data_IF_162379571202
#
_entry.id   IF_162379571202
#
_cell.length_a   1.000
_cell.length_b   1.000
_cell.length_c   1.000
_cell.angle_alpha   90.00
_cell.angle_beta   90.00
_cell.angle_gamma   90.00
#
_symmetry.space_group_name_H-M   'P 1'
#
loop_
_entity.id
_entity.type
_entity.pdbx_description
1 polymer ?
#
# COMPACT_ATOMS: atom_id res chain seq x y z
N UNK A 1 -90.11 -25.33 -14.70
CA UNK A 1 -89.22 -26.18 -14.63
C UNK A 1 -88.37 -25.86 -16.27
N UNK A 2 -87.24 -25.68 -16.34
CA UNK A 2 -86.15 -25.75 -16.91
C UNK A 2 -85.09 -25.21 -16.85
N UNK A 3 -83.58 -26.12 -16.72
CA UNK A 3 -82.75 -26.20 -16.41
C UNK A 3 -81.55 -25.55 -17.73
N UNK A 4 -80.74 -24.59 -17.23
CA UNK A 4 -79.62 -23.72 -17.82
C UNK A 4 -78.55 -23.50 -16.99
N UNK A 5 -77.69 -24.34 -16.72
CA UNK A 5 -76.34 -24.18 -16.49
C UNK A 5 -75.60 -23.54 -16.99
N UNK A 6 -74.55 -23.59 -15.25
CA UNK A 6 -73.19 -22.53 -15.58
C UNK A 6 -72.63 -22.60 -16.52
N UNK A 7 -71.80 -21.11 -16.85
CA UNK A 7 -70.27 -20.97 -17.18
C UNK A 7 -69.65 -20.34 -16.42
N UNK A 8 -68.51 -19.93 -15.41
CA UNK A 8 -68.22 -19.16 -15.12
C UNK A 8 -66.37 -19.14 -15.64
N UNK A 9 -66.48 -18.39 -16.46
CA UNK A 9 -65.33 -17.69 -16.98
C UNK A 9 -64.53 -17.38 -15.99
N UNK A 10 -63.21 -18.58 -16.16
CA UNK A 10 -61.86 -18.36 -14.87
C UNK A 10 -61.26 -18.20 -16.31
N UNK A 11 -60.64 -16.81 -16.10
CA UNK A 11 -59.94 -16.09 -17.21
C UNK A 11 -58.51 -16.42 -16.42
N UNK A 12 -57.86 -17.66 -16.84
CA UNK A 12 -56.11 -17.47 -16.41
C UNK A 12 -55.44 -17.03 -17.65
N UNK A 13 -55.14 -15.84 -16.89
CA UNK A 13 -54.12 -14.99 -17.89
C UNK A 13 -52.57 -15.58 -17.12
N UNK A 14 -52.29 -16.69 -18.15
CA UNK A 14 -50.89 -16.66 -18.27
C UNK A 14 -49.75 -15.60 -18.72
N UNK A 15 -49.43 -15.19 -17.67
CA UNK A 15 -48.04 -14.14 -18.02
C UNK A 15 -47.26 -14.73 -17.80
N UNK A 16 -46.44 -14.75 -19.50
CA UNK A 16 -45.54 -15.22 -19.69
C UNK A 16 -44.39 -14.65 -19.44
N UNK A 17 -43.66 -14.14 -18.25
CA UNK A 17 -42.69 -13.44 -17.77
C UNK A 17 -41.65 -14.07 -18.72
N UNK A 18 -41.47 -13.49 -20.09
CA UNK A 18 -40.47 -13.30 -20.72
C UNK A 18 -38.85 -13.19 -19.64
N UNK A 19 -38.74 -14.00 -19.45
CA UNK A 19 -37.09 -13.83 -18.59
C UNK A 19 -36.06 -12.98 -20.09
N UNK A 20 -35.91 -11.85 -19.98
CA UNK A 20 -35.33 -11.08 -20.67
C UNK A 20 -33.69 -12.22 -20.20
N UNK A 21 -33.48 -12.95 -21.43
CA UNK A 21 -31.83 -12.92 -21.32
C UNK A 21 -31.26 -11.93 -20.80
N UNK A 22 -30.65 -11.29 -19.89
CA UNK A 22 -29.68 -10.50 -20.32
C UNK A 22 -28.24 -10.79 -20.48
N UNK A 23 -28.58 -10.96 -21.76
CA UNK A 23 -26.55 -10.96 -21.79
C UNK A 23 -25.79 -10.05 -21.40
N UNK A 24 -24.85 -10.20 -20.84
CA UNK A 24 -23.55 -9.94 -19.80
C UNK A 24 -23.06 -8.98 -21.11
N UNK A 25 -23.02 -7.57 -20.43
CA UNK A 25 -22.80 -6.25 -21.33
C UNK A 25 -21.84 -6.38 -21.96
N UNK A 26 -21.70 -6.77 -23.70
CA UNK A 26 -20.64 -6.90 -24.58
C UNK A 26 -19.73 -6.20 -24.09
N UNK A 27 -18.58 -6.69 -23.29
CA UNK A 27 -17.31 -5.94 -23.30
C UNK A 27 -16.94 -4.97 -24.77
N UNK A 28 -17.39 -3.20 -24.16
CA UNK A 28 -17.25 -2.59 -25.46
C UNK A 28 -15.47 -2.46 -25.73
N UNK A 29 -14.99 -2.91 -26.68
CA UNK A 29 -13.62 -2.50 -26.91
C UNK A 29 -13.61 -0.78 -27.28
N UNK A 30 -13.23 0.33 -26.07
CA UNK A 30 -13.16 1.60 -26.69
C UNK A 30 -12.30 1.73 -28.18
N UNK A 31 -12.36 1.94 -28.85
CA UNK A 31 -11.56 2.58 -29.73
C UNK A 31 -11.21 4.18 -29.92
N UNK A 32 -10.86 4.15 -28.09
CA UNK A 32 -10.11 5.59 -27.87
C UNK A 32 -8.71 6.04 -28.60
N UNK A 33 -8.52 7.66 -28.91
CA UNK A 33 -7.15 7.40 -29.04
C UNK A 33 -6.03 7.07 -27.97
N UNK A 34 -4.90 6.62 -28.02
CA UNK A 34 -4.14 5.83 -27.42
C UNK A 34 -3.43 6.43 -26.13
N UNK A 35 -3.51 8.17 -26.26
CA UNK A 35 -2.98 9.11 -25.47
C UNK A 35 -4.17 8.94 -25.05
N UNK A 36 -5.61 8.88 -24.75
CA UNK A 36 -6.43 8.89 -23.92
C UNK A 36 -6.41 7.65 -23.12
N UNK A 37 -6.68 6.53 -23.75
CA UNK A 37 -6.25 5.12 -22.74
C UNK A 37 -4.93 5.24 -21.92
N UNK A 38 -4.17 5.77 -22.35
CA UNK A 38 -2.52 5.98 -21.30
C UNK A 38 -3.00 6.83 -20.25
N UNK A 39 -3.79 8.07 -20.81
CA UNK A 39 -3.97 9.62 -19.34
C UNK A 39 -5.20 8.59 -18.55
N UNK A 40 -5.97 7.48 -19.15
CA UNK A 40 -6.91 7.03 -17.89
C UNK A 40 -6.38 5.74 -17.10
N UNK A 41 -5.38 4.82 -17.88
CA UNK A 41 -5.03 3.86 -17.09
C UNK A 41 -3.79 4.03 -16.46
N UNK A 42 -2.60 4.92 -17.23
CA UNK A 42 -1.36 4.62 -17.05
C UNK A 42 -0.50 5.43 -16.06
N UNK A 43 -1.18 7.56 -16.56
CA UNK A 43 -0.30 8.49 -16.50
C UNK A 43 -0.12 8.52 -14.51
N UNK A 44 -1.30 7.76 -13.90
CA UNK A 44 -1.17 7.91 -12.59
C UNK A 44 0.10 7.08 -11.86
N UNK A 45 0.27 6.70 -12.64
CA UNK A 45 1.63 5.81 -11.54
C UNK A 45 2.76 5.98 -12.70
N UNK A 46 2.80 6.30 -13.72
CA UNK A 46 4.13 6.18 -14.83
C UNK A 46 4.32 7.76 -15.05
N UNK A 47 3.31 8.53 -15.17
CA UNK A 47 3.58 10.00 -15.04
C UNK A 47 2.95 10.65 -16.63
N UNK A 48 2.41 11.63 -16.73
CA UNK A 48 1.63 12.01 -17.45
C UNK A 48 2.76 11.83 -19.33
N UNK A 49 3.74 12.25 -19.02
CA UNK A 49 4.77 12.18 -19.85
C UNK A 49 5.77 10.31 -20.24
N UNK A 50 5.01 10.14 -19.77
CA UNK A 50 6.04 8.65 -18.86
C UNK A 50 7.40 8.80 -18.73
N UNK A 51 7.52 9.91 -17.32
CA UNK A 51 9.07 10.21 -17.01
C UNK A 51 8.80 9.16 -16.06
N UNK A 52 8.12 8.60 -14.93
CA UNK A 52 8.43 7.36 -14.32
C UNK A 52 9.67 6.17 -15.10
N UNK A 53 9.70 6.09 -16.57
CA UNK A 53 10.47 5.39 -16.95
C UNK A 53 11.97 6.03 -17.23
N UNK A 54 12.33 6.95 -16.67
CA UNK A 54 13.22 7.67 -17.88
C UNK A 54 14.64 7.42 -17.07
N UNK A 55 14.56 7.57 -15.77
CA UNK A 55 15.45 7.59 -14.63
C UNK A 55 15.90 6.35 -13.83
N UNK A 56 14.75 4.65 -14.09
CA UNK A 56 14.84 3.74 -13.29
C UNK A 56 14.92 2.76 -14.08
N UNK A 57 16.14 1.66 -13.42
CA UNK A 57 16.12 0.54 -13.65
C UNK A 57 15.09 0.01 -14.07
N UNK A 58 14.96 -0.82 -15.08
CA UNK A 58 14.02 -1.63 -15.66
C UNK A 58 14.11 -2.83 -15.45
N UNK A 59 13.16 -3.63 -14.40
CA UNK A 59 13.27 -5.11 -14.05
C UNK A 59 13.21 -6.29 -14.97
N UNK A 60 11.41 -5.48 -16.04
CA UNK A 60 11.01 -6.64 -16.95
C UNK A 60 11.62 -6.15 -18.35
N UNK A 61 12.17 -5.39 -18.31
CA UNK A 61 12.91 -5.28 -19.85
C UNK A 61 12.47 -4.15 -20.73
N UNK A 62 12.57 -2.98 -21.81
CA UNK A 62 12.19 -1.91 -22.37
C UNK A 62 12.22 -1.69 -23.95
N UNK A 63 12.39 -3.34 -24.48
CA UNK A 63 11.58 -3.64 -25.73
C UNK A 63 10.09 -3.64 -26.16
N UNK A 64 9.66 -3.30 -27.30
CA UNK A 64 8.12 -2.92 -27.44
C UNK A 64 7.56 -4.74 -27.02
N UNK A 65 8.24 -6.01 -27.19
CA UNK A 65 7.48 -7.50 -26.95
C UNK A 65 7.27 -7.33 -25.40
N UNK A 66 8.29 -7.01 -24.64
CA UNK A 66 8.59 -7.28 -23.16
C UNK A 66 7.73 -5.44 -22.60
N UNK A 67 7.13 -4.76 -23.47
CA UNK A 67 6.46 -3.57 -22.52
C UNK A 67 4.67 -4.48 -22.67
N UNK A 68 4.29 -4.79 -24.06
CA UNK A 68 3.35 -5.40 -24.40
C UNK A 68 2.84 -6.87 -23.23
N UNK A 69 4.38 -7.77 -23.19
CA UNK A 69 3.59 -8.48 -21.88
C UNK A 69 3.87 -7.96 -20.63
N UNK A 70 4.52 -6.91 -20.27
CA UNK A 70 4.35 -6.24 -19.14
C UNK A 70 2.54 -5.98 -18.93
N UNK A 71 2.72 -5.15 -19.69
CA UNK A 71 1.10 -4.12 -19.49
C UNK A 71 -0.31 -5.06 -20.05
N UNK A 72 0.06 -6.39 -20.50
CA UNK A 72 -0.96 -7.27 -20.59
C UNK A 72 -0.59 -7.93 -19.42
N UNK A 73 0.00 -8.79 -18.51
CA UNK A 73 0.08 -9.71 -17.80
C UNK A 73 -0.22 -8.77 -15.85
N UNK A 74 0.60 -7.90 -15.99
CA UNK A 74 0.68 -6.71 -15.04
C UNK A 74 2.11 -7.53 -13.88
N UNK A 75 2.12 -6.41 -13.34
CA UNK A 75 2.81 -7.63 -12.16
C UNK A 75 2.11 -6.96 -10.59
N UNK A 76 1.51 -7.96 -10.22
CA UNK A 76 0.35 -7.09 -8.74
C UNK A 76 1.34 -7.12 -7.87
N UNK A 77 2.38 -7.83 -7.79
CA UNK A 77 3.39 -7.91 -6.16
C UNK A 77 4.37 -6.85 -6.27
N UNK A 78 4.26 -6.02 -7.72
CA UNK A 78 4.83 -4.55 -7.96
C UNK A 78 3.66 -4.09 -7.63
N UNK A 79 2.65 -3.98 -8.14
CA UNK A 79 1.53 -2.49 -7.73
C UNK A 79 1.14 -2.16 -9.11
N UNK A 80 1.38 -3.25 -10.29
CA UNK A 80 1.21 -2.92 -11.59
C UNK A 80 0.00 -4.00 -12.25
N UNK A 81 -0.96 -3.39 -12.50
CA UNK A 81 -2.20 -4.29 -12.57
C UNK A 81 -2.76 -4.94 -14.08
N UNK A 82 -3.36 -6.35 -13.95
CA UNK A 82 -3.18 -6.44 -15.52
C UNK A 82 -4.62 -5.67 -16.26
N UNK A 83 -3.82 -5.51 -17.32
CA UNK A 83 -4.73 -5.08 -18.56
C UNK A 83 -4.93 -6.33 -19.47
N UNK A 84 -4.71 -7.54 -19.33
CA UNK A 84 -5.36 -8.38 -20.17
C UNK A 84 -7.03 -8.73 -20.20
N UNK A 85 -7.59 -8.02 -21.25
CA UNK A 85 -9.05 -8.65 -21.44
C UNK A 85 -9.86 -7.16 -20.86
N UNK A 86 -8.99 -6.06 -20.53
CA UNK A 86 -9.53 -4.84 -20.29
C UNK A 86 -9.10 -3.97 -21.21
N UNK A 87 -8.01 -4.33 -21.69
CA UNK A 87 -7.63 -3.53 -23.39
C UNK A 87 -7.59 -4.28 -24.29
N UNK A 88 -8.11 -3.90 -25.83
CA UNK A 88 -7.69 -4.90 -26.79
C UNK A 88 -6.22 -5.30 -26.86
N UNK A 89 -5.50 -6.27 -27.52
CA UNK A 89 -4.21 -6.20 -28.03
C UNK A 89 -3.77 -5.05 -28.76
N UNK A 90 -4.48 -4.50 -29.99
CA UNK A 90 -4.19 -3.52 -30.31
C UNK A 90 -3.95 -2.21 -29.79
N UNK A 91 -4.56 -1.82 -28.38
CA UNK A 91 -4.59 -1.26 -27.90
C UNK A 91 -3.29 -1.24 -27.14
N UNK A 92 -2.98 -2.31 -26.56
CA UNK A 92 -2.17 -2.93 -26.00
C UNK A 92 -0.42 -2.74 -26.57
N UNK A 93 -0.72 -2.87 -27.64
CA UNK A 93 0.64 -2.69 -28.46
C UNK A 93 0.55 -1.05 -29.05
N UNK A 94 -0.53 -0.43 -29.23
CA UNK A 94 0.07 1.00 -29.56
C UNK A 94 0.62 1.82 -27.89
N UNK A 95 0.04 0.94 -27.01
CA UNK A 95 0.65 1.52 -25.61
C UNK A 95 1.87 1.55 -25.64
N UNK A 96 2.57 0.67 -26.05
CA UNK A 96 3.68 0.27 -25.96
C UNK A 96 4.64 1.12 -27.20
N UNK A 97 4.12 1.32 -28.07
CA UNK A 97 4.71 2.63 -28.99
C UNK A 97 4.71 3.55 -28.37
N UNK A 98 3.35 4.29 -28.26
CA UNK A 98 3.59 5.63 -27.37
C UNK A 98 4.55 5.54 -26.11
N UNK A 99 4.96 4.93 -25.50
CA UNK A 99 5.78 5.12 -24.65
C UNK A 99 7.34 4.87 -24.76
N UNK A 100 7.50 3.97 -25.93
CA UNK A 100 8.79 3.80 -26.87
C UNK A 100 8.97 5.53 -27.33
N UNK A 101 8.02 5.81 -28.05
CA UNK A 101 8.04 7.28 -28.48
C UNK A 101 8.07 8.46 -27.55
N UNK A 102 7.68 8.42 -26.90
CA UNK A 102 7.55 9.62 -25.45
C UNK A 102 8.60 9.32 -24.78
N UNK A 103 9.25 7.82 -24.58
CA UNK A 103 10.40 8.15 -24.45
C UNK A 103 11.82 8.62 -24.69
N UNK A 104 11.90 8.75 -25.71
CA UNK A 104 12.55 9.75 -27.18
C UNK A 104 12.78 11.00 -26.44
N UNK A 105 11.51 11.41 -26.06
CA UNK A 105 11.07 12.89 -25.78
C UNK A 105 11.31 13.45 -24.35
N UNK A 106 11.40 12.69 -23.32
CA UNK A 106 11.78 12.99 -22.12
C UNK A 106 13.27 13.43 -21.36
N UNK A 107 13.41 14.43 -20.94
CA UNK A 107 14.75 14.82 -20.57
C UNK A 107 14.99 13.82 -19.28
N UNK A 108 16.21 12.99 -19.43
CA UNK A 108 16.65 11.98 -18.54
C UNK A 108 17.18 13.44 -17.76
N UNK A 109 17.34 12.59 -16.25
CA UNK A 109 17.92 13.12 -15.22
C UNK A 109 19.63 12.52 -15.26
N UNK A 110 20.39 13.61 -15.68
CA UNK A 110 21.89 13.31 -16.12
C UNK A 110 22.40 13.74 -14.62
N UNK A 111 23.00 12.87 -14.01
CA UNK A 111 23.82 12.90 -12.63
C UNK A 111 24.78 14.39 -12.56
N UNK A 112 25.45 14.38 -14.30
CA UNK A 112 26.14 15.40 -14.15
C UNK A 112 25.08 16.62 -13.73
N UNK A 113 24.32 17.43 -13.67
CA UNK A 113 23.59 18.19 -13.52
C UNK A 113 23.36 18.14 -12.15
N UNK A 114 23.90 17.55 -10.95
CA UNK A 114 23.30 16.96 -9.75
C UNK A 114 24.00 19.04 -8.64
N UNK A 115 23.41 19.52 -7.90
CA UNK A 115 22.96 20.52 -7.31
C UNK A 115 24.51 20.81 -6.93
N UNK A 116 24.63 21.78 -7.45
CA UNK A 116 26.52 22.33 -7.05
C UNK A 116 26.70 22.86 -5.70
N UNK A 117 24.99 23.22 -5.08
CA UNK A 117 24.67 23.87 -4.16
C UNK A 117 23.69 22.85 -3.33
N UNK A 118 23.73 22.30 -1.97
CA UNK A 118 22.60 22.46 -1.17
C UNK A 118 21.48 23.57 -0.43
N UNK A 119 21.68 24.71 -1.43
CA UNK A 119 21.24 25.84 -1.12
C UNK A 119 19.83 25.75 -2.54
N UNK A 120 19.28 25.87 -2.55
CA UNK A 120 17.95 26.21 -3.07
C UNK A 120 17.25 27.44 -3.05
N UNK A 121 17.02 28.26 -4.09
CA UNK A 121 16.72 29.31 -3.89
C UNK A 121 15.04 29.46 -4.68
N UNK A 122 13.65 29.24 -4.18
CA UNK A 122 12.73 29.99 -4.82
C UNK A 122 12.33 31.64 -4.69
N UNK A 123 11.03 31.55 -5.42
CA UNK A 123 10.81 32.82 -5.42
C UNK A 123 10.43 33.64 -3.52
N UNK A 124 10.37 32.50 -2.93
CA UNK A 124 9.30 32.81 -1.92
C UNK A 124 10.25 32.03 -0.10
N UNK A 125 11.28 31.23 -0.47
CA UNK A 125 11.87 30.46 0.33
C UNK A 125 13.16 29.94 -0.08
N UNK A 126 13.99 30.14 1.05
CA UNK A 126 14.97 29.37 0.96
C UNK A 126 14.91 28.01 1.39
N UNK A 127 15.70 27.00 0.33
CA UNK A 127 15.46 25.51 0.97
C UNK A 127 17.21 25.22 1.32
N UNK A 128 17.62 24.60 2.29
CA UNK A 128 18.83 24.12 2.56
C UNK A 128 18.57 22.48 2.45
N UNK A 129 19.45 21.36 1.68
CA UNK A 129 19.47 20.15 2.06
C UNK A 129 20.37 19.94 2.81
N UNK A 130 20.33 18.98 3.96
CA UNK A 130 20.99 18.57 4.55
C UNK A 130 20.75 17.37 5.00
N UNK A 131 22.07 16.04 4.49
CA UNK A 131 21.99 15.04 4.78
C UNK A 131 22.12 14.39 6.26
N UNK A 132 21.62 13.85 6.42
CA UNK A 132 21.07 13.45 8.17
C UNK A 132 22.10 11.95 8.31
N UNK A 133 21.80 10.76 6.87
CA UNK A 133 22.38 9.80 7.30
C UNK A 133 22.65 9.42 5.74
N UNK A 134 23.84 8.41 5.39
CA UNK A 134 23.80 7.60 4.36
C UNK A 134 24.38 6.25 4.64
N UNK A 135 24.23 5.38 3.20
CA UNK A 135 24.03 3.89 3.40
C UNK A 135 23.33 3.18 4.26
N UNK A 136 22.29 3.60 4.09
CA UNK A 136 20.94 3.31 3.83
C UNK A 136 19.96 2.80 2.54
N UNK A 137 19.81 1.19 3.04
CA UNK A 137 19.33 0.17 1.33
C UNK A 137 17.92 0.71 0.98
N UNK A 138 17.12 0.68 2.51
CA UNK A 138 15.71 0.76 1.78
C UNK A 138 15.20 1.66 3.22
N UNK A 139 15.25 2.87 3.65
CA UNK A 139 14.95 3.64 4.38
C UNK A 139 13.23 3.65 4.73
N UNK A 140 12.48 3.70 5.44
CA UNK A 140 11.24 3.72 5.32
C UNK A 140 10.82 4.78 6.29
N UNK A 141 10.59 4.67 7.25
CA UNK A 141 10.40 5.52 8.14
C UNK A 141 11.17 6.19 9.41
N UNK A 142 11.26 7.59 9.53
CA UNK A 142 12.51 8.24 10.84
C UNK A 142 11.51 8.91 11.84
N UNK A 143 12.32 8.90 13.24
CA UNK A 143 11.49 9.34 14.12
C UNK A 143 12.65 10.36 14.85
N UNK A 144 12.55 11.92 14.77
CA UNK A 144 13.77 12.60 15.91
C UNK A 144 13.59 12.21 17.14
N UNK A 145 14.39 12.02 17.87
CA UNK A 145 14.50 11.77 19.50
C UNK A 145 14.82 13.05 19.96
N UNK A 146 14.37 13.63 21.44
CA UNK A 146 14.46 14.85 22.19
C UNK A 146 15.95 15.30 21.82
N UNK A 147 17.12 14.54 22.07
CA UNK A 147 18.27 14.32 21.49
C UNK A 147 18.76 14.99 20.06
N UNK A 148 17.65 15.27 19.51
CA UNK A 148 17.87 15.58 18.18
C UNK A 148 18.49 14.37 17.34
N UNK A 149 19.05 13.22 17.89
CA UNK A 149 19.17 12.07 17.10
C UNK A 149 18.21 11.37 16.30
N UNK A 150 18.58 10.83 15.65
CA UNK A 150 17.38 10.18 14.40
C UNK A 150 17.03 8.48 14.90
N UNK A 151 15.91 7.85 15.26
CA UNK A 151 16.09 6.47 14.63
C UNK A 151 15.51 6.62 13.00
N UNK A 152 15.60 5.40 12.38
CA UNK A 152 15.60 4.78 11.38
C UNK A 152 15.25 3.90 10.99
N UNK A 153 13.88 3.64 10.43
CA UNK A 153 13.71 2.13 9.84
C UNK A 153 14.40 1.70 8.95
N UNK A 154 14.85 0.70 8.33
CA UNK A 154 15.14 0.22 7.05
C UNK A 154 14.57 -1.14 6.44
N UNK A 155 13.72 -0.76 5.57
CA UNK A 155 12.31 -1.88 5.30
C UNK A 155 13.46 -3.29 5.32
N UNK A 156 14.66 -3.68 5.01
CA UNK A 156 15.34 -4.74 5.17
C UNK A 156 15.20 -5.77 6.30
N UNK A 157 15.04 -4.68 7.34
CA UNK A 157 14.69 -5.55 8.81
C UNK A 157 15.85 -4.80 9.55
N UNK A 158 16.19 -3.42 9.76
CA UNK A 158 17.15 -2.93 10.14
C UNK A 158 16.55 -2.25 10.71
N UNK A 159 17.11 -1.48 12.13
CA UNK A 159 16.43 -0.26 12.72
C UNK A 159 18.79 0.51 13.24
N UNK A 160 18.44 1.90 12.81
CA UNK A 160 19.15 2.32 12.72
C UNK A 160 19.12 3.70 14.01
N UNK A 161 20.13 3.91 14.99
CA UNK A 161 20.30 5.21 15.30
C UNK A 161 21.02 5.95 14.82
N UNK A 162 21.13 7.27 14.21
CA UNK A 162 21.76 8.52 13.75
C UNK A 162 21.92 9.35 14.63
N UNK A 163 23.10 9.52 15.04
CA UNK A 163 23.78 10.67 16.06
C UNK A 163 23.97 12.06 15.13
N UNK A 164 23.75 13.81 15.88
CA UNK A 164 24.14 14.58 15.44
C UNK A 164 25.42 14.74 14.90
N UNK A 165 26.42 13.83 15.05
CA UNK A 165 27.91 13.31 14.04
C UNK A 165 27.23 12.71 13.16
N UNK A 166 26.32 12.34 13.03
CA UNK A 166 26.32 11.54 11.55
C UNK A 166 26.34 9.79 11.81
N UNK A 167 26.99 9.81 13.13
CA UNK A 167 27.56 8.38 12.79
C UNK A 167 26.20 7.45 12.54
N UNK A 168 25.54 6.30 12.40
CA UNK A 168 25.13 5.19 12.18
C UNK A 168 25.50 4.35 13.26
N UNK A 169 24.45 3.63 13.80
CA UNK A 169 24.69 2.66 14.49
C UNK A 169 23.61 1.87 14.46
N UNK A 170 23.55 0.27 14.23
CA UNK A 170 22.50 -0.67 14.24
C UNK A 170 21.92 -1.12 15.80
N UNK A 171 20.59 -0.94 15.46
CA UNK A 171 20.03 -1.10 17.08
C UNK A 171 19.40 -2.93 17.14
N UNK A 172 19.60 -3.53 18.10
CA UNK A 172 19.88 -4.79 17.60
C UNK A 172 18.61 -5.78 18.53
N UNK A 173 18.03 -6.52 18.17
CA UNK A 173 16.68 -7.32 18.87
C UNK A 173 15.51 -7.16 18.80
N UNK A 174 15.47 -6.07 17.22
CA UNK A 174 14.05 -5.74 17.04
C UNK A 174 13.30 -7.56 16.26
N UNK A 175 11.92 -7.23 16.49
CA UNK A 175 11.14 -8.12 15.70
C UNK A 175 12.08 -9.34 14.58
N UNK A 176 11.72 -10.25 14.12
CA UNK A 176 11.75 -10.21 12.45
C UNK A 176 11.38 -9.89 11.43
N UNK A 177 11.15 -9.27 10.51
CA UNK A 177 10.25 -9.23 9.66
C UNK A 177 10.04 -9.80 8.30
N UNK A 178 9.34 -10.04 7.59
CA UNK A 178 8.85 -10.22 6.26
C UNK A 178 9.88 -9.23 5.40
N UNK A 179 11.15 -8.80 5.04
CA UNK A 179 11.67 -8.06 4.36
C UNK A 179 11.51 -8.48 2.66
N UNK A 180 10.59 -8.64 1.69
CA UNK A 180 9.71 -8.99 0.53
C UNK A 180 8.51 -8.07 0.05
N UNK A 181 8.58 -7.76 -1.20
CA UNK A 181 8.08 -7.19 -2.16
C UNK A 181 7.98 -5.82 -1.38
N UNK A 182 6.61 -5.25 -0.60
CA UNK A 182 6.27 -3.91 -0.09
C UNK A 182 6.68 -3.81 1.41
N UNK A 183 7.03 -5.36 1.51
CA UNK A 183 6.87 -5.40 3.65
C UNK A 183 8.50 -5.78 3.93
N UNK A 184 8.32 -4.98 5.10
CA UNK A 184 9.94 -5.08 5.95
C UNK A 184 9.92 -4.56 7.19
N UNK A 185 10.50 -4.01 7.86
CA UNK A 185 10.41 -2.63 8.98
C UNK A 185 9.95 -1.68 8.55
N UNK A 186 8.77 -1.18 9.17
CA UNK A 186 8.20 -0.50 7.76
C UNK A 186 7.68 0.97 8.95
N UNK A 187 6.95 1.22 9.66
CA UNK A 187 6.52 2.88 10.27
C UNK A 187 7.61 2.85 11.79
N UNK A 188 7.82 4.41 12.66
CA UNK A 188 8.30 4.01 13.18
C UNK A 188 7.94 5.11 13.90
N UNK A 189 7.75 5.33 15.45
CA UNK A 189 6.63 6.74 16.16
C UNK A 189 7.67 6.65 17.64
N UNK A 190 7.49 7.59 18.25
CA UNK A 190 7.57 8.31 19.41
C UNK A 190 6.83 7.66 20.18
N UNK A 191 6.51 7.79 21.53
CA UNK A 191 5.16 8.02 21.80
C UNK A 191 5.12 9.53 22.28
N UNK A 192 4.39 10.17 22.70
CA UNK A 192 3.71 11.49 22.81
C UNK A 192 4.52 11.92 24.09
N UNK A 193 4.74 11.34 25.28
CA UNK A 193 5.69 11.56 26.53
C UNK A 193 6.82 10.34 26.22
N UNK A 194 8.03 10.19 25.09
CA UNK A 194 8.99 10.02 24.87
C UNK A 194 9.90 9.74 26.35
N UNK A 195 10.11 11.28 26.75
CA UNK A 195 11.05 11.70 27.24
C UNK A 195 10.84 11.34 28.63
N UNK A 196 9.77 10.93 28.87
CA UNK A 196 9.22 9.80 30.49
C UNK A 196 8.95 8.46 30.25
N UNK A 197 8.83 8.57 29.25
CA UNK A 197 8.11 6.46 29.36
C UNK A 197 9.31 5.56 28.31
N UNK A 198 10.37 6.51 27.65
CA UNK A 198 11.04 5.73 26.47
C UNK A 198 10.17 4.80 25.78
N UNK A 199 9.30 4.67 25.28
CA UNK A 199 8.78 4.22 24.41
C UNK A 199 8.53 4.59 22.90
N UNK A 200 9.00 3.56 21.98
CA UNK A 200 9.16 3.29 20.65
C UNK A 200 7.80 2.48 20.09
N UNK A 201 7.25 2.90 19.14
CA UNK A 201 6.44 2.17 18.55
C UNK A 201 6.71 1.06 16.81
N UNK A 202 7.12 0.35 16.32
CA UNK A 202 7.70 -0.45 14.92
C UNK A 202 5.92 -0.74 14.25
N UNK A 203 6.06 -0.56 13.22
CA UNK A 203 4.98 -1.62 12.36
C UNK A 203 5.71 -2.31 11.38
N UNK A 204 5.73 -3.63 11.05
CA UNK A 204 6.52 -4.73 10.34
C UNK A 204 5.28 -5.52 9.73
N UNK A 205 6.43 -5.80 8.41
CA UNK A 205 5.77 -7.10 8.16
C UNK A 205 5.52 -8.96 8.97
N UNK A 206 4.96 -8.74 9.78
CA UNK A 206 4.77 -9.98 10.51
C UNK A 206 4.51 -10.90 9.76
N UNK A 207 5.31 -12.16 9.62
CA UNK A 207 4.93 -13.64 9.32
C UNK A 207 4.94 -14.74 9.84
N UNK A 208 4.46 -15.59 9.20
CA UNK A 208 4.57 -17.11 9.77
C UNK A 208 4.44 -18.42 8.57
N UNK A 209 4.88 -19.70 9.17
CA UNK A 209 5.07 -21.08 7.99
C UNK A 209 3.78 -21.49 8.18
N UNK A 210 2.89 -21.65 6.97
CA UNK A 210 2.01 -22.81 7.03
C UNK A 210 2.13 -23.90 6.28
N UNK A 211 2.99 -24.92 6.93
CA UNK A 211 4.02 -25.72 5.81
C UNK A 211 5.01 -24.99 5.22
N UNK A 212 4.79 -25.31 3.64
CA UNK A 212 6.22 -24.52 2.62
C UNK A 212 5.11 -23.35 2.08
N UNK A 213 4.32 -22.32 2.74
CA UNK A 213 3.60 -21.84 2.25
C UNK A 213 3.97 -20.28 3.79
N UNK A 214 4.86 -19.04 3.44
CA UNK A 214 4.52 -18.49 4.05
C UNK A 214 3.30 -17.23 3.76
N UNK A 215 3.01 -16.85 5.01
CA UNK A 215 1.66 -16.11 5.00
C UNK A 215 2.36 -14.96 6.06
N UNK A 216 1.99 -13.47 5.44
CA UNK A 216 2.30 -12.08 6.31
C UNK A 216 1.56 -11.32 6.27
N UNK A 217 1.12 -10.90 7.26
CA UNK A 217 0.50 -9.68 8.12
C UNK A 217 0.96 -8.09 8.30
N UNK A 218 0.27 -7.14 8.75
CA UNK A 218 0.86 -6.35 9.78
C UNK A 218 0.66 -6.64 11.02
N UNK A 219 2.11 -6.28 11.78
CA UNK A 219 2.26 -6.08 13.70
C UNK A 219 2.52 -4.62 13.62
N UNK A 220 2.05 -4.25 14.64
CA UNK A 220 2.56 -2.84 15.65
C UNK A 220 3.28 -3.75 17.21
N UNK A 221 4.17 -3.37 17.36
CA UNK A 221 4.87 -3.71 18.40
C UNK A 221 5.42 -2.30 19.03
N UNK A 222 5.73 -2.22 20.09
CA UNK A 222 6.13 -1.19 20.85
C UNK A 222 7.55 -1.71 21.94
N UNK A 223 8.44 -0.97 21.97
CA UNK A 223 9.88 -1.61 23.28
C UNK A 223 10.16 -0.15 24.12
N UNK A 224 11.37 -0.28 24.22
CA UNK A 224 12.28 0.87 24.42
C UNK A 224 13.71 0.20 23.95
N UNK A 225 14.83 1.37 24.02
CA UNK A 225 16.05 1.25 23.60
C UNK A 225 17.56 1.50 24.42
N UNK A 226 17.72 0.18 24.94
CA UNK A 226 18.96 0.36 26.13
C UNK A 226 20.33 -0.09 25.54
N UNK A 227 21.01 0.48 25.52
CA UNK A 227 22.73 0.25 24.94
C UNK A 227 22.87 -0.52 23.73
N UNK A 228 21.95 0.07 22.60
CA UNK A 228 21.47 -0.13 21.26
C UNK A 228 20.79 -1.26 20.87
N UNK A 229 20.22 -2.02 22.22
CA UNK A 229 19.41 -3.14 21.87
C UNK A 229 18.06 -2.57 22.33
N UNK A 230 17.11 -3.04 21.63
CA UNK A 230 15.53 -3.26 21.79
C UNK A 230 15.01 -4.12 22.85
N UNK A 231 14.80 -3.65 24.13
CA UNK A 231 14.05 -4.25 25.13
C UNK A 231 13.00 -3.74 25.24
N UNK A 232 12.22 -4.55 26.52
CA UNK A 232 10.81 -4.16 27.09
C UNK A 232 9.83 -4.55 25.67
N UNK A 233 9.70 -5.38 24.53
CA UNK A 233 9.21 -5.88 23.73
C UNK A 233 7.87 -6.28 23.94
N UNK A 234 6.80 -5.43 23.84
CA UNK A 234 5.69 -6.09 23.26
C UNK A 234 4.55 -5.72 22.84
N UNK A 235 4.09 -6.74 21.85
CA UNK A 235 3.23 -6.71 20.89
C UNK A 235 2.05 -6.29 20.72
N UNK A 236 1.30 -5.62 20.20
CA UNK A 236 0.18 -3.93 20.26
C UNK A 236 -0.68 -4.85 19.16
N UNK A 237 -0.81 -5.17 18.31
CA UNK A 237 -1.54 -5.24 17.28
C UNK A 237 -0.82 -6.77 16.44
N UNK A 238 -1.81 -7.41 15.96
CA UNK A 238 -1.45 -8.22 14.78
C UNK A 238 -2.80 -8.31 13.90
N UNK A 239 -2.31 -7.94 12.76
CA UNK A 239 -3.73 -7.99 11.70
C UNK A 239 -4.28 -9.05 11.40
N UNK A 240 -5.22 -9.68 11.17
CA UNK A 240 -5.86 -10.79 10.94
C UNK A 240 -7.04 -10.81 9.67
N UNK A 241 -7.42 -11.63 8.84
CA UNK A 241 -6.64 -12.68 8.58
C UNK A 241 -4.92 -12.68 7.66
N UNK A 242 -4.14 -13.13 7.84
CA UNK A 242 -2.89 -13.22 7.35
C UNK A 242 -3.22 -13.61 5.58
N UNK A 243 -2.06 -13.21 5.07
CA UNK A 243 -2.29 -13.59 3.71
C UNK A 243 -0.89 -14.53 2.99
N UNK A 244 -0.95 -14.86 1.79
CA UNK A 244 0.02 -15.21 1.02
C UNK A 244 0.61 -13.85 0.19
N UNK A 245 0.25 -12.38 0.21
CA UNK A 245 0.25 -11.63 -0.69
C UNK A 245 2.18 -10.66 0.03
N UNK A 246 2.63 -9.94 -0.60
CA UNK A 246 3.93 -9.56 0.08
C UNK A 246 3.34 -7.77 -0.73
N UNK A 247 2.44 -7.04 -0.32
CA UNK A 247 2.16 -6.02 -0.79
C UNK A 247 1.25 -5.83 0.14
N UNK A 248 0.74 -4.30 -0.05
CA UNK A 248 -0.17 -3.75 0.43
C UNK A 248 -0.34 -3.40 2.40
N UNK A 249 0.67 -3.25 2.97
CA UNK A 249 0.90 -3.27 4.48
C UNK A 249 -0.23 -2.18 5.14
N UNK A 250 -0.31 -1.33 4.58
CA UNK A 250 -0.22 0.07 4.88
C UNK A 250 1.17 0.28 5.80
N UNK A 251 0.88 0.64 7.19
CA UNK A 251 2.19 0.83 7.89
C UNK A 251 1.77 1.94 9.27
N UNK A 252 1.45 2.79 8.41
CA UNK A 252 1.92 4.08 9.46
C UNK A 252 0.81 4.34 10.85
N UNK A 253 1.78 4.97 11.85
CA UNK A 253 1.60 4.99 13.14
C UNK A 253 1.87 6.36 13.24
N UNK A 254 0.40 7.09 14.09
CA UNK A 254 0.15 8.54 14.68
C UNK A 254 -0.72 8.38 16.03
N UNK A 255 -0.40 9.58 16.92
CA UNK A 255 -0.99 9.93 17.80
C UNK A 255 -1.56 10.83 17.45
N UNK A 256 -2.94 10.75 18.46
CA UNK A 256 -3.83 12.25 18.43
C UNK A 256 -3.51 12.63 19.83
N UNK A 257 -4.29 14.36 19.58
CA UNK A 257 -3.85 15.12 20.98
C UNK A 257 -4.75 13.88 22.12
N UNK A 258 -5.43 13.27 22.18
CA UNK A 258 -5.96 13.05 23.46
C UNK A 258 -5.47 11.24 23.81
N UNK A 259 -4.65 10.65 22.97
CA UNK A 259 -3.51 10.10 23.61
C UNK A 259 -4.16 8.69 22.50
N UNK A 260 -4.47 8.84 21.63
CA UNK A 260 -5.24 7.30 21.02
C UNK A 260 -4.01 7.17 19.68
N UNK A 261 -3.77 5.78 19.81
CA UNK A 261 -2.64 5.65 18.64
C UNK A 261 -3.82 4.66 17.87
N UNK A 262 -2.97 5.76 16.43
CA UNK A 262 -4.07 5.09 14.87
C UNK A 262 -2.54 4.90 13.91
N UNK A 263 -3.42 3.94 13.39
CA UNK A 263 -2.51 2.98 12.77
C UNK A 263 -3.30 2.69 11.55
N UNK A 264 -2.42 2.11 9.70
CA UNK A 264 -3.23 1.90 8.97
C UNK A 264 -2.63 0.56 8.76
N UNK A 265 -3.41 -0.68 8.51
CA UNK A 265 -3.58 -1.72 7.83
C UNK A 265 -4.32 -1.59 6.25
N UNK A 266 -2.80 -1.70 5.76
CA UNK A 266 -3.60 -2.46 4.17
C UNK A 266 -4.48 -3.50 3.59
N UNK A 267 -5.05 -3.30 2.78
CA UNK A 267 -6.42 -4.35 2.05
C UNK A 267 -5.50 -6.22 1.40
N UNK A 268 -4.24 -5.90 1.63
CA UNK A 268 -3.50 -6.79 1.27
C UNK A 268 -4.01 -7.27 -0.18
N UNK A 269 -4.46 -6.52 -1.10
CA UNK A 269 -5.00 -7.83 -2.60
C UNK A 269 -5.88 -7.74 -2.80
N UNK A 270 -6.93 -7.40 -2.34
CA UNK A 270 -8.31 -8.30 -1.49
C UNK A 270 -9.22 -6.87 -1.87
N UNK A 271 -8.84 -6.05 -2.78
CA UNK A 271 -9.82 -4.65 -2.35
C UNK A 271 -11.65 -4.71 -2.56
N UNK A 272 -12.32 -5.39 -2.88
CA UNK A 272 -13.16 -5.45 -2.90
C UNK A 272 -13.68 -6.37 -1.78
N UNK A 273 -13.34 -6.83 -1.07
CA UNK A 273 -13.99 -8.03 0.06
C UNK A 273 -13.13 -7.07 1.53
N UNK A 274 -11.41 -7.59 1.69
CA UNK A 274 -11.31 -6.87 3.31
C UNK A 274 -11.59 -5.72 3.69
N UNK A 275 -11.56 -4.24 3.04
CA UNK A 275 -11.93 -3.15 3.08
C UNK A 275 -13.66 -3.22 3.63
N UNK A 276 -14.49 -3.72 2.98
CA UNK A 276 -15.78 -3.72 3.53
C UNK A 276 -15.80 -4.66 4.39
N UNK A 277 -15.39 -5.95 4.91
CA UNK A 277 -15.81 -6.84 5.67
C UNK A 277 -15.67 -6.03 7.07
N UNK A 278 -16.42 -6.55 8.15
CA UNK A 278 -16.12 -5.92 9.68
C UNK A 278 -15.29 -7.10 10.68
N UNK A 279 -15.62 -8.44 9.92
CA UNK A 279 -14.88 -9.58 10.92
C UNK A 279 -13.26 -9.44 10.51
N UNK A 280 -12.32 -8.44 9.87
CA UNK A 280 -11.28 -8.63 9.77
C UNK A 280 -10.68 -7.59 10.10
N UNK A 281 -9.31 -6.80 9.81
CA UNK A 281 -8.47 -5.93 10.09
C UNK A 281 -8.38 -5.52 8.78
N UNK A 282 -7.94 -5.74 7.68
CA UNK A 282 -7.33 -5.45 6.50
C UNK A 282 -8.36 -4.46 6.08
N UNK A 283 -7.45 -2.90 5.35
CA UNK A 283 -7.56 -2.37 4.60
C UNK A 283 -8.71 -1.21 5.30
N UNK A 284 -8.46 -1.13 6.55
CA UNK A 284 -8.81 -0.21 7.98
C UNK A 284 -7.90 0.34 8.27
N UNK A 285 -8.24 1.88 9.00
CA UNK A 285 -7.79 2.90 9.92
C UNK A 285 -8.61 2.04 11.45
N UNK A 286 -7.05 1.71 12.38
CA UNK A 286 -7.23 1.27 13.70
C UNK A 286 -7.34 2.40 14.76
N UNK A 287 -7.84 2.22 15.68
CA UNK A 287 -7.33 3.20 16.73
C UNK A 287 -7.19 2.15 18.16
N UNK A 288 -6.19 2.41 18.52
CA UNK A 288 -6.14 1.27 20.08
C UNK A 288 -5.56 2.79 21.41
N UNK A 289 -5.46 2.72 22.26
CA UNK A 289 -4.95 3.15 23.60
C UNK A 289 -3.30 3.01 23.27
N UNK A 290 -2.30 3.71 23.34
CA UNK A 290 -1.26 3.39 23.53
C UNK A 290 -0.72 1.94 23.97
N UNK A 291 -0.98 1.56 25.13
CA UNK A 291 -0.71 -0.04 25.40
C UNK A 291 -1.87 -0.70 24.50
N UNK A 292 -2.04 -0.70 23.47
CA UNK A 292 -2.78 -1.60 22.44
C UNK A 292 -3.81 -1.74 23.08
N UNK A 293 -4.69 -1.48 24.41
CA UNK A 293 -5.85 -1.77 24.56
C UNK A 293 -7.25 -0.84 23.57
N UNK A 294 -8.15 -1.73 23.62
CA UNK A 294 -9.21 -1.23 22.50
C UNK A 294 -10.15 -0.22 22.84
N UNK A 295 -10.22 0.83 23.36
CA UNK A 295 -11.01 2.13 23.39
C UNK A 295 -11.98 1.39 23.63
N UNK A 296 -13.20 1.81 24.69
CA UNK A 296 -14.69 1.58 24.53
C UNK A 296 -15.64 2.19 23.87
N UNK A 297 -15.53 2.90 23.36
CA UNK A 297 -15.97 4.04 22.21
C UNK A 297 -15.59 3.90 21.13
N UNK A 298 -14.91 2.99 20.51
CA UNK A 298 -14.68 2.44 19.03
C UNK A 298 -15.95 2.18 18.03
N UNK A 299 -16.22 2.38 17.53
CA UNK A 299 -17.73 2.37 16.53
C UNK A 299 -18.22 0.61 16.77
N UNK A 300 -17.64 -0.54 16.53
CA UNK A 300 -17.88 -1.51 16.64
C UNK A 300 -17.62 -2.93 17.84
N UNK A 301 -17.49 -1.80 18.81
CA UNK A 301 -17.32 -2.87 20.08
C UNK A 301 -18.88 -3.12 20.56
N UNK A 302 -19.16 -4.34 20.82
CA UNK A 302 -20.43 -4.56 20.97
C UNK A 302 -21.50 -4.66 20.50
N UNK A 303 -21.43 -4.32 18.86
CA UNK A 303 -22.00 -3.85 17.64
C UNK A 303 -22.21 -5.16 16.98
N UNK A 304 -20.84 -5.78 16.55
CA UNK A 304 -20.54 -6.28 15.56
C UNK A 304 -20.33 -7.94 16.39
N UNK A 305 -20.71 -9.27 16.35
CA UNK A 305 -20.24 -10.78 17.24
C UNK A 305 -19.10 -11.27 16.44
N UNK A 306 -18.49 -10.63 15.15
CA UNK A 306 -17.21 -10.85 14.88
C UNK A 306 -15.76 -9.88 15.72
N UNK A 307 -16.25 -9.01 16.62
CA UNK A 307 -15.11 -8.33 17.42
C UNK A 307 -15.64 -7.71 18.67
#
# INVERSE_FOLDING_TARGET
>A
MYKKIMIVGFIVTATLSIMSLNTAPKKVILDEPTEKIYTQYCSSCHGEKVEAFVDRVWKHGKTKPELVASITNGYNDMGMPTWKGILSPKDIDKLADLIIENLAGVEQYKFENKPKSNIFVSEGITIKLDTIATGLESPWGFAQLPNKDYLISDRKGKLYLVDQKRNKTEITGIPEVMAKGQGGLLDIALHPKFAENGWVYMSYSKFKMDGSTTLTSTGIVRGKIKNNMWVESQELFESLPYTKTFHHFGSRITFDKKGFMFFSVGERGMEKVFPQETDNDNGKIHRLHDDGTVPKDNPFVGKDPAK
#
